data_IF_691639032950
#
_entry.id   IF_691639032950
#
_cell.length_a   1.000
_cell.length_b   1.000
_cell.length_c   1.000
_cell.angle_alpha   90.00
_cell.angle_beta   90.00
_cell.angle_gamma   90.00
#
_symmetry.space_group_name_H-M   'P 1'
#
loop_
_entity.id
_entity.type
_entity.pdbx_description
1 polymer ?
#
# COMPACT_ATOMS: atom_id res chain seq x y z
N UNK A 1 26.29 18.60 -12.26
CA UNK A 1 25.98 17.49 -10.87
C UNK A 1 24.31 17.40 -11.02
N UNK A 2 24.25 15.89 -10.36
CA UNK A 2 23.24 14.96 -10.02
C UNK A 2 22.63 15.13 -8.48
N UNK A 3 21.45 15.40 -8.63
CA UNK A 3 21.20 15.79 -7.08
C UNK A 3 20.51 14.38 -6.47
N UNK A 4 20.18 14.02 -4.98
CA UNK A 4 19.75 12.90 -4.64
C UNK A 4 18.45 14.10 -3.95
N UNK A 5 16.84 13.41 -4.42
CA UNK A 5 15.93 14.37 -3.78
C UNK A 5 15.02 12.80 -3.37
N UNK A 6 14.04 13.40 -2.54
CA UNK A 6 13.07 11.99 -2.42
C UNK A 6 11.51 12.78 -2.62
N UNK A 7 10.65 12.11 -3.18
CA UNK A 7 9.42 11.81 -3.10
C UNK A 7 8.44 12.12 -2.00
N UNK A 8 8.01 13.70 -1.79
CA UNK A 8 7.45 14.03 -0.80
C UNK A 8 5.46 13.92 -0.48
N UNK A 9 5.15 13.00 -1.77
CA UNK A 9 3.32 12.59 -1.79
C UNK A 9 3.60 11.08 -1.61
N UNK A 10 2.13 10.92 -1.46
CA UNK A 10 2.20 8.97 -1.67
C UNK A 10 2.55 8.51 -2.78
N UNK A 11 2.20 9.38 -3.91
CA UNK A 11 2.66 8.78 -5.47
C UNK A 11 2.68 9.63 -6.26
N UNK A 12 3.87 9.63 -6.99
CA UNK A 12 4.69 10.40 -8.07
C UNK A 12 4.62 9.95 -9.23
N UNK A 13 4.19 10.71 -9.81
CA UNK A 13 3.73 10.09 -11.71
C UNK A 13 5.05 10.27 -12.13
N UNK A 14 5.70 9.30 -13.16
CA UNK A 14 7.01 9.78 -14.16
C UNK A 14 6.26 9.69 -15.41
N UNK A 15 6.72 11.22 -15.91
CA UNK A 15 6.39 11.38 -17.20
C UNK A 15 7.37 10.84 -18.37
N UNK A 16 6.79 10.83 -19.53
CA UNK A 16 7.68 11.36 -20.45
C UNK A 16 8.55 12.43 -21.00
N UNK A 17 7.89 13.54 -20.80
CA UNK A 17 8.07 14.72 -21.21
C UNK A 17 7.38 15.56 -20.37
N UNK A 18 7.86 16.87 -19.92
CA UNK A 18 6.95 18.16 -19.23
C UNK A 18 5.37 17.72 -19.59
N UNK A 19 4.78 17.74 -18.70
CA UNK A 19 3.40 17.40 -19.36
C UNK A 19 3.18 16.60 -20.04
N UNK A 20 3.51 15.42 -20.50
CA UNK A 20 3.40 14.71 -21.39
C UNK A 20 2.68 12.82 -20.58
N UNK A 21 2.90 11.63 -21.48
CA UNK A 21 2.00 11.08 -20.80
C UNK A 21 2.90 9.89 -19.76
N UNK A 22 1.74 9.32 -18.98
CA UNK A 22 2.09 9.14 -17.39
C UNK A 22 2.40 7.51 -17.64
N UNK A 23 4.57 7.13 -17.80
CA UNK A 23 4.98 6.00 -18.16
C UNK A 23 5.00 5.36 -16.84
N UNK A 24 5.21 5.90 -16.12
CA UNK A 24 5.40 4.92 -14.37
C UNK A 24 5.28 5.90 -12.90
N UNK A 25 4.84 5.28 -11.96
CA UNK A 25 4.63 6.00 -10.81
C UNK A 25 5.54 5.60 -9.63
N UNK A 26 6.20 6.31 -8.73
CA UNK A 26 7.04 6.08 -7.68
C UNK A 26 6.66 6.25 -6.71
N UNK A 27 6.85 5.36 -5.43
CA UNK A 27 5.96 5.92 -3.88
C UNK A 27 6.78 6.60 -3.52
N UNK A 28 6.34 7.69 -2.28
CA UNK A 28 6.25 8.43 -1.45
C UNK A 28 7.92 7.96 -0.56
N UNK A 29 8.90 9.27 -0.40
CA UNK A 29 9.90 8.44 0.43
C UNK A 29 11.37 7.66 -0.72
N UNK A 30 11.04 7.44 -2.07
CA UNK A 30 11.54 6.79 -2.79
C UNK A 30 12.78 7.95 -3.33
N UNK A 31 13.49 7.54 -3.38
CA UNK A 31 15.21 8.65 -3.66
C UNK A 31 15.04 8.30 -5.12
N UNK A 32 15.18 9.48 -5.70
CA UNK A 32 15.28 9.61 -7.39
C UNK A 32 16.50 10.80 -7.58
N UNK A 33 17.46 10.98 -8.30
CA UNK A 33 18.57 11.31 -8.78
C UNK A 33 17.65 12.46 -10.33
N UNK A 34 18.10 13.53 -9.60
CA UNK A 34 17.81 15.09 -10.83
C UNK A 34 18.93 15.29 -11.15
N UNK A 35 18.72 15.38 -12.82
CA UNK A 35 19.67 15.84 -13.07
C UNK A 35 19.96 16.43 -14.47
N UNK A 36 18.49 17.13 -14.23
CA UNK A 36 18.29 18.24 -14.97
C UNK A 36 17.11 19.20 -14.21
N UNK A 37 16.67 20.55 -13.95
CA UNK A 37 15.69 21.17 -13.32
C UNK A 37 14.87 21.92 -14.57
N UNK A 38 13.74 21.96 -15.24
CA UNK A 38 13.41 23.02 -16.20
C UNK A 38 11.99 23.41 -15.75
N UNK A 39 12.27 24.78 -14.97
CA UNK A 39 10.96 25.10 -14.41
C UNK A 39 10.46 24.04 -13.07
N UNK A 40 9.33 23.60 -13.36
CA UNK A 40 8.21 22.89 -12.18
C UNK A 40 8.62 21.27 -12.68
N UNK A 41 9.59 21.16 -13.79
CA UNK A 41 9.92 19.61 -13.99
C UNK A 41 11.27 19.07 -13.68
N UNK A 42 11.50 18.12 -13.31
CA UNK A 42 13.24 17.65 -12.98
C UNK A 42 13.06 16.03 -13.70
N UNK A 43 13.77 16.43 -14.59
CA UNK A 43 14.36 15.08 -15.04
C UNK A 43 15.02 14.34 -14.77
N UNK A 44 14.81 13.10 -13.93
CA UNK A 44 15.31 11.64 -13.02
C UNK A 44 15.65 10.77 -14.22
N UNK A 45 16.05 11.18 -15.51
CA UNK A 45 17.22 10.25 -16.54
C UNK A 45 18.21 10.30 -16.70
N UNK A 46 19.20 9.49 -16.30
CA UNK A 46 20.54 9.77 -17.03
C UNK A 46 20.89 9.99 -18.82
N UNK A 47 21.98 10.13 -19.37
CA UNK A 47 21.95 10.99 -21.03
C UNK A 47 22.02 9.17 -21.19
N UNK A 48 21.33 8.88 -22.47
CA UNK A 48 21.38 7.96 -23.67
C UNK A 48 20.27 6.80 -22.83
N UNK A 49 19.56 7.03 -21.82
CA UNK A 49 18.56 6.43 -21.77
C UNK A 49 16.78 7.44 -21.36
N UNK A 50 15.78 6.71 -21.64
CA UNK A 50 14.31 7.39 -22.00
C UNK A 50 14.00 8.70 -21.51
N UNK A 51 13.65 10.01 -21.81
CA UNK A 51 13.29 10.61 -20.66
C UNK A 51 12.17 10.85 -20.24
N UNK A 52 12.56 10.61 -18.39
CA UNK A 52 12.16 10.44 -17.25
C UNK A 52 11.66 11.86 -16.40
N UNK A 53 10.53 12.05 -16.55
CA UNK A 53 10.46 13.82 -15.85
C UNK A 53 9.17 13.50 -14.81
N UNK A 54 9.55 14.35 -13.50
CA UNK A 54 8.69 14.16 -12.41
C UNK A 54 8.65 15.49 -11.98
N UNK A 55 7.72 16.15 -11.46
CA UNK A 55 7.55 17.27 -10.54
C UNK A 55 7.91 18.07 -9.35
N UNK A 56 9.14 18.78 -9.84
CA UNK A 56 9.85 19.27 -8.81
C UNK A 56 9.32 19.80 -7.45
N UNK A 57 7.65 20.05 -7.37
CA UNK A 57 7.12 20.75 -6.37
C UNK A 57 6.93 19.52 -5.36
N UNK A 58 7.10 18.66 -5.80
CA UNK A 58 6.83 16.73 -4.91
C UNK A 58 7.81 16.13 -4.87
N UNK A 59 8.91 17.09 -4.73
CA UNK A 59 10.30 16.43 -4.49
C UNK A 59 10.74 17.29 -3.28
N UNK A 60 11.54 16.90 -2.76
CA UNK A 60 12.69 17.14 -1.12
C UNK A 60 13.87 17.11 -1.27
N UNK A 61 14.63 18.00 -0.80
CA UNK A 61 16.19 17.65 -0.93
C UNK A 61 16.18 16.63 0.67
N UNK A 62 15.66 16.13 2.21
CA UNK A 62 15.78 16.01 3.29
C UNK A 62 15.22 14.12 3.31
N UNK A 63 16.25 13.32 3.34
CA UNK A 63 15.48 11.96 3.51
C UNK A 63 14.55 11.68 4.70
N UNK A 64 13.81 12.68 5.34
CA UNK A 64 12.36 12.39 5.94
C UNK A 64 11.87 13.18 5.47
N UNK A 65 11.36 14.21 4.41
CA UNK A 65 10.11 14.76 4.31
C UNK A 65 8.70 14.18 3.97
N UNK A 66 8.84 12.79 3.56
CA UNK A 66 7.78 11.94 3.52
C UNK A 66 7.64 11.18 4.47
N UNK A 67 6.71 11.74 5.34
CA UNK A 67 6.26 11.22 6.37
C UNK A 67 4.73 10.48 5.99
N UNK A 68 4.79 9.58 5.97
CA UNK A 68 3.60 8.78 5.80
C UNK A 68 2.87 8.70 7.38
N UNK A 69 2.03 9.72 7.68
CA UNK A 69 1.07 9.88 8.56
C UNK A 69 0.69 8.44 8.60
N UNK A 70 1.23 7.88 9.88
CA UNK A 70 1.02 6.05 10.25
C UNK A 70 -0.59 6.37 10.85
N UNK A 71 -1.33 6.84 10.17
CA UNK A 71 -2.64 6.22 10.26
C UNK A 71 -2.71 4.89 9.89
N UNK A 72 -3.03 3.82 10.26
CA UNK A 72 -3.12 2.35 9.27
C UNK A 72 -3.80 2.45 8.45
N UNK A 73 -3.32 3.34 7.35
CA UNK A 73 -4.64 3.16 5.53
C UNK A 73 -3.82 1.59 5.13
N UNK A 74 -4.48 0.66 5.76
CA UNK A 74 -4.19 -0.75 4.90
C UNK A 74 -4.05 -0.60 3.64
N UNK A 75 -3.29 -0.41 2.88
CA UNK A 75 -3.16 -0.31 1.26
C UNK A 75 -2.33 -1.59 1.05
N UNK A 76 -2.42 -2.88 2.20
CA UNK A 76 -1.94 -4.04 1.46
C UNK A 76 -3.49 -4.32 0.67
N UNK A 77 -4.26 -4.01 -0.44
CA UNK A 77 -4.57 -4.91 -1.17
C UNK A 77 -4.03 -6.04 -1.42
N UNK A 78 -3.95 -7.02 -0.45
CA UNK A 78 -4.00 -8.47 -0.82
C UNK A 78 -5.23 -9.10 -0.20
N UNK A 79 -6.30 -9.51 -0.77
CA UNK A 79 -7.14 -10.20 -0.50
C UNK A 79 -7.26 -10.77 1.50
N UNK A 80 -6.79 -10.36 2.23
CA UNK A 80 -6.74 -10.43 3.74
C UNK A 80 -8.39 -11.35 3.43
N UNK A 81 -8.47 -12.44 3.31
CA UNK A 81 -9.11 -13.96 3.64
C UNK A 81 -9.13 -13.59 5.23
N UNK A 82 -10.10 -13.78 5.48
CA UNK A 82 -10.49 -13.32 7.26
C UNK A 82 -9.41 -14.29 7.71
N UNK A 83 -8.44 -13.93 8.50
CA UNK A 83 -7.76 -14.73 9.08
C UNK A 83 -8.62 -15.70 9.90
N UNK A 84 -7.88 -16.87 9.96
CA UNK A 84 -8.71 -18.10 10.32
C UNK A 84 -8.26 -17.82 11.57
N UNK A 85 -8.82 -17.64 12.68
CA UNK A 85 -8.50 -17.91 14.11
C UNK A 85 -8.78 -19.17 14.21
N UNK A 86 -7.97 -19.99 14.20
CA UNK A 86 -6.99 -21.19 14.94
C UNK A 86 -7.42 -21.25 16.54
N UNK A 87 -8.77 -20.90 16.36
CA UNK A 87 -8.64 -21.18 18.12
C UNK A 87 -9.14 -22.30 18.71
N UNK A 88 -8.05 -23.20 18.97
CA UNK A 88 -7.95 -23.98 19.82
C UNK A 88 -8.75 -23.56 21.05
N UNK A 89 -10.24 -24.37 21.14
CA UNK A 89 -10.71 -24.52 22.60
C UNK A 89 -11.77 -23.40 23.18
N UNK A 90 -12.73 -23.71 22.64
CA UNK A 90 -13.84 -23.66 23.61
C UNK A 90 -15.27 -22.67 23.36
N UNK A 91 -14.92 -21.46 22.64
CA UNK A 91 -15.88 -20.47 23.33
C UNK A 91 -17.00 -19.68 21.95
N UNK A 92 -17.47 -20.65 21.18
CA UNK A 92 -18.48 -20.34 20.11
C UNK A 92 -19.81 -20.59 20.39
N UNK A 93 -20.38 -20.11 21.85
CA UNK A 93 -21.94 -20.07 21.73
C UNK A 93 -22.68 -19.65 20.24
N UNK A 94 -23.94 -20.48 20.45
CA UNK A 94 -24.77 -19.85 19.44
C UNK A 94 -25.24 -18.98 19.70
N UNK A 95 -25.32 -18.17 21.06
CA UNK A 95 -26.07 -17.29 21.58
C UNK A 95 -25.06 -15.78 21.43
N UNK A 96 -23.86 -15.97 21.08
CA UNK A 96 -22.76 -15.12 21.04
C UNK A 96 -22.53 -14.03 19.45
N UNK A 97 -22.55 -12.88 19.56
CA UNK A 97 -22.38 -12.01 18.63
C UNK A 97 -21.18 -12.39 17.87
N UNK A 98 -20.35 -13.42 17.64
CA UNK A 98 -19.34 -13.92 16.77
C UNK A 98 -19.65 -14.97 16.36
N UNK A 99 -19.55 -14.82 14.90
CA UNK A 99 -19.77 -16.20 13.42
C UNK A 99 -18.36 -16.63 13.60
N UNK A 100 -19.14 -18.22 13.99
CA UNK A 100 -17.71 -18.60 13.30
C UNK A 100 -17.76 -19.50 12.45
N UNK A 101 -16.76 -19.91 11.49
CA UNK A 101 -16.74 -20.44 10.19
C UNK A 101 -15.57 -21.82 9.83
N UNK A 102 -16.05 -23.14 10.32
CA UNK A 102 -15.81 -24.11 9.89
C UNK A 102 -14.62 -23.89 8.65
N UNK A 103 -13.62 -25.06 8.65
CA UNK A 103 -12.57 -25.46 7.70
C UNK A 103 -13.24 -25.26 5.97
N UNK A 104 -14.49 -26.19 5.47
CA UNK A 104 -15.60 -25.98 4.76
C UNK A 104 -15.70 -24.74 4.27
N UNK A 105 -15.90 -23.72 4.95
CA UNK A 105 -16.62 -22.23 4.59
C UNK A 105 -18.03 -22.47 5.38
N UNK A 106 -18.78 -22.91 6.09
CA UNK A 106 -19.82 -23.29 6.60
C UNK A 106 -19.91 -22.18 7.99
N UNK A 107 -20.79 -21.26 8.41
CA UNK A 107 -21.01 -20.72 9.82
C UNK A 107 -21.24 -22.20 10.67
N UNK A 108 -21.25 -22.07 12.05
CA UNK A 108 -21.21 -23.15 13.05
C UNK A 108 -21.21 -22.39 14.12
N UNK A 109 -22.32 -23.27 15.08
CA UNK A 109 -21.67 -23.10 16.74
C UNK A 109 -21.63 -23.93 17.34
N UNK A 110 -21.40 -23.64 18.85
CA UNK A 110 -20.83 -24.60 19.92
C UNK A 110 -22.23 -25.27 20.41
N UNK A 111 -22.87 -25.54 20.58
CA UNK A 111 -24.25 -25.91 21.75
C UNK A 111 -23.91 -25.95 22.74
N UNK A 112 -24.18 -25.88 23.87
CA UNK A 112 -23.88 -26.62 25.60
C UNK A 112 -23.71 -28.23 25.45
N UNK A 113 -23.52 -29.12 24.84
CA UNK A 113 -22.86 -30.53 24.80
C UNK A 113 -21.74 -30.22 24.05
N UNK A 114 -20.57 -29.20 23.26
CA UNK A 114 -19.85 -29.57 23.06
C UNK A 114 -19.93 -29.69 21.28
N UNK A 115 -21.04 -30.23 20.83
CA UNK A 115 -21.53 -30.29 19.40
C UNK A 115 -21.43 -29.15 18.34
N UNK A 116 -20.63 -29.62 17.16
CA UNK A 116 -20.78 -28.23 16.08
C UNK A 116 -22.06 -28.48 15.61
N UNK A 117 -22.87 -27.85 15.43
CA UNK A 117 -23.85 -27.64 14.41
C UNK A 117 -23.80 -26.86 13.25
N UNK A 118 -24.03 -27.45 12.21
CA UNK A 118 -23.55 -26.24 11.10
C UNK A 118 -24.78 -26.16 10.35
N UNK A 119 -25.27 -24.87 9.86
CA UNK A 119 -26.59 -24.65 9.62
C UNK A 119 -27.89 -23.88 10.22
N UNK A 120 -27.67 -22.59 10.59
CA UNK A 120 -28.75 -21.86 11.03
C UNK A 120 -28.58 -20.42 10.29
#
# INVERSE_FOLDING_TARGET
>A
MAETQFVSTSTLNQRSSPNGKIIGRLAGGDSVVVYERKGEWARVSAQGVPAKWVSSKLLCSGSGCYRPTNRPVSSSRKNLRPARSDYSDGSCPCSGSRVCIGPRGGRYCITSGGNKRYGV
#
